data_IF_588532529050
#
_entry.id   IF_588532529050
#
_cell.length_a   1.000
_cell.length_b   1.000
_cell.length_c   1.000
_cell.angle_alpha   90.00
_cell.angle_beta   90.00
_cell.angle_gamma   90.00
#
_symmetry.space_group_name_H-M   'P 1'
#
loop_
_entity.id
_entity.type
_entity.pdbx_description
1 polymer ?
#
# COMPACT_ATOMS: atom_id res chain seq x y z
N UNK A 1 -10.01 -18.52 38.51
CA UNK A 1 -9.97 -17.66 37.74
C UNK A 1 -9.65 -16.90 36.56
N UNK A 2 -10.59 -16.03 36.21
CA UNK A 2 -10.96 -16.25 34.86
C UNK A 2 -10.03 -15.31 33.81
N UNK A 3 -9.62 -14.94 32.47
CA UNK A 3 -9.25 -14.38 31.46
C UNK A 3 -7.97 -13.22 31.58
N UNK A 4 -7.21 -13.20 30.86
CA UNK A 4 -7.52 -12.47 29.93
C UNK A 4 -6.38 -12.89 28.80
N UNK A 5 -7.10 -13.06 27.65
CA UNK A 5 -6.18 -13.28 26.20
C UNK A 5 -6.16 -11.89 25.46
N UNK A 6 -4.90 -11.34 25.28
CA UNK A 6 -4.58 -9.68 24.83
C UNK A 6 -3.97 -9.97 22.78
N UNK A 7 -4.37 -9.13 22.82
CA UNK A 7 -4.82 -8.94 20.82
C UNK A 7 -3.94 -7.84 20.36
N UNK A 8 -3.15 -7.97 19.60
CA UNK A 8 -2.71 -6.76 19.29
C UNK A 8 -2.72 -5.91 17.79
N UNK A 9 -3.61 -4.87 17.61
CA UNK A 9 -4.04 -4.07 16.43
C UNK A 9 -3.03 -3.01 15.82
N UNK A 10 -3.04 -3.50 14.77
CA UNK A 10 -1.50 -2.84 13.91
C UNK A 10 -2.45 -1.24 13.07
N UNK A 11 -1.26 -0.88 12.87
CA UNK A 11 -1.80 0.71 12.10
C UNK A 11 -0.88 -0.01 10.77
N UNK A 12 -1.90 0.19 9.60
CA UNK A 12 -0.89 -0.21 8.33
C UNK A 12 -1.21 1.45 7.68
N UNK A 13 -0.30 2.04 7.11
CA UNK A 13 -0.30 2.98 5.87
C UNK A 13 0.60 2.16 4.76
N UNK A 14 -0.01 2.16 3.77
CA UNK A 14 1.01 1.99 2.41
C UNK A 14 1.15 3.76 2.25
N UNK A 15 2.18 3.89 1.98
CA UNK A 15 2.94 4.70 1.75
C UNK A 15 3.22 4.79 0.21
N UNK A 16 2.44 5.67 -1.48
CA UNK A 16 2.98 5.90 -2.29
C UNK A 16 3.31 7.21 -1.87
N UNK A 17 4.65 7.53 -2.05
CA UNK A 17 5.16 9.03 -1.98
C UNK A 17 5.10 9.53 -3.07
N UNK A 18 4.34 10.57 -3.37
CA UNK A 18 3.88 11.50 -4.39
C UNK A 18 3.96 11.67 -5.53
N UNK A 19 2.36 11.81 -5.94
CA UNK A 19 1.69 12.43 -6.80
C UNK A 19 2.53 13.82 -6.35
N UNK A 20 3.12 14.05 -7.63
CA UNK A 20 4.11 15.93 -8.06
C UNK A 20 2.72 16.10 -9.33
N UNK A 21 1.48 17.01 -8.62
CA UNK A 21 0.71 17.68 -9.42
C UNK A 21 1.51 18.53 -10.57
N UNK A 22 1.55 18.05 -11.60
CA UNK A 22 2.25 18.90 -12.51
C UNK A 22 0.86 18.64 -13.67
N UNK A 23 0.59 20.01 -14.39
CA UNK A 23 -0.83 19.63 -15.45
C UNK A 23 -0.51 18.99 -16.19
N UNK A 24 -2.06 17.69 -16.35
CA UNK A 24 -2.19 16.74 -16.68
C UNK A 24 -2.12 17.25 -18.28
N UNK A 25 -0.90 15.96 -19.61
CA UNK A 25 -1.80 15.94 -20.68
C UNK A 25 -2.97 14.83 -20.64
N UNK A 26 -4.02 15.73 -20.21
CA UNK A 26 -5.55 15.00 -20.58
C UNK A 26 -5.10 14.06 -21.80
N UNK A 27 -5.00 13.00 -21.83
CA UNK A 27 -5.67 11.73 -22.32
C UNK A 27 -7.34 11.96 -22.54
N UNK A 28 -7.53 11.64 -22.98
CA UNK A 28 -9.83 11.98 -23.25
C UNK A 28 -10.23 11.16 -22.86
N UNK A 29 -11.05 12.12 -21.53
CA UNK A 29 -12.46 11.50 -21.26
C UNK A 29 -12.09 10.25 -20.27
N UNK A 30 -11.21 9.91 -19.48
CA UNK A 30 -11.80 9.21 -18.56
C UNK A 30 -11.96 10.43 -17.15
N UNK A 31 -14.01 10.06 -17.08
CA UNK A 31 -14.43 10.65 -16.08
C UNK A 31 -13.83 10.43 -14.49
N UNK A 32 -13.31 11.88 -14.00
CA UNK A 32 -13.24 11.95 -12.73
C UNK A 32 -14.41 10.91 -11.92
N UNK A 33 -14.42 9.84 -12.61
CA UNK A 33 -15.50 9.03 -11.24
C UNK A 33 -14.93 9.21 -9.69
N UNK A 34 -15.84 9.80 -8.91
CA UNK A 34 -15.83 9.91 -7.14
C UNK A 34 -14.99 8.40 -7.07
N UNK A 35 -13.87 8.05 -6.45
CA UNK A 35 -12.96 7.27 -6.24
C UNK A 35 -13.86 6.68 -5.19
N UNK A 36 -15.01 5.98 -5.20
CA UNK A 36 -15.71 5.28 -4.31
C UNK A 36 -14.18 4.48 -3.02
N UNK A 37 -13.90 4.50 -2.09
CA UNK A 37 -13.06 4.00 -1.22
C UNK A 37 -13.49 2.64 -1.23
N UNK A 38 -13.34 1.85 -1.15
CA UNK A 38 -13.62 0.12 -0.67
C UNK A 38 -13.41 -0.10 0.57
N UNK A 39 -14.25 1.01 1.42
CA UNK A 39 -14.22 0.66 2.43
C UNK A 39 -13.03 1.19 3.51
N UNK A 40 -12.42 1.50 2.85
CA UNK A 40 -10.68 1.05 3.35
C UNK A 40 -10.01 2.76 3.30
N UNK A 41 -9.48 2.93 3.98
CA UNK A 41 -9.17 4.82 4.13
C UNK A 41 -9.74 5.56 5.13
N UNK A 42 -10.20 4.54 6.05
CA UNK A 42 -10.76 5.06 7.05
C UNK A 42 -9.80 5.54 8.19
N UNK A 43 -8.74 6.66 8.90
CA UNK A 43 -8.24 6.81 9.74
C UNK A 43 -8.44 5.71 10.64
N UNK A 44 -7.73 4.85 11.56
CA UNK A 44 -7.25 3.56 12.47
C UNK A 44 -8.47 4.51 13.79
N UNK A 45 -9.31 3.94 14.45
CA UNK A 45 -10.29 4.26 15.12
C UNK A 45 -9.05 4.82 16.53
N UNK A 46 -8.25 4.15 17.09
CA UNK A 46 -7.08 4.53 17.98
C UNK A 46 -6.35 5.68 16.99
N UNK A 47 -6.02 5.68 16.29
CA UNK A 47 -4.68 7.00 15.59
C UNK A 47 -5.79 7.93 15.82
N UNK A 48 -7.42 7.90 15.13
CA UNK A 48 -8.29 9.51 15.73
C UNK A 48 -8.35 9.65 16.54
N UNK A 49 -8.54 8.51 17.47
CA UNK A 49 -8.98 8.85 19.34
C UNK A 49 -8.00 9.78 20.05
N UNK A 50 -6.77 9.65 19.44
CA UNK A 50 -5.27 9.78 19.89
C UNK A 50 -4.79 11.01 19.36
N UNK A 51 -5.56 11.58 18.04
CA UNK A 51 -5.92 12.95 17.12
C UNK A 51 -6.81 13.89 17.99
N UNK A 52 -7.80 13.59 18.19
CA UNK A 52 -9.04 14.15 18.78
C UNK A 52 -8.64 14.29 20.40
N UNK A 53 -8.27 13.59 21.05
CA UNK A 53 -7.94 14.19 22.72
C UNK A 53 -6.27 14.78 22.50
N UNK A 54 -5.39 15.12 21.28
CA UNK A 54 -4.35 16.20 20.94
C UNK A 54 -4.93 17.34 20.93
N UNK A 55 -5.96 17.38 19.84
CA UNK A 55 -6.73 18.53 19.58
C UNK A 55 -7.70 18.90 20.45
N UNK A 56 -8.48 18.29 21.30
CA UNK A 56 -9.13 18.81 23.15
C UNK A 56 -7.88 19.58 23.71
N UNK A 57 -7.06 18.72 23.93
CA UNK A 57 -6.05 19.48 24.54
C UNK A 57 -5.06 20.34 24.11
N UNK A 58 -5.42 21.27 22.92
CA UNK A 58 -4.93 22.44 22.27
C UNK A 58 -6.44 23.50 22.80
N UNK A 59 -7.43 23.13 22.25
CA UNK A 59 -8.86 23.75 22.67
C UNK A 59 -8.56 23.93 23.93
N UNK A 60 -7.99 23.45 24.51
CA UNK A 60 -8.46 23.90 26.36
C UNK A 60 -6.95 24.12 26.53
N UNK A 61 -6.01 24.72 25.49
CA UNK A 61 -4.98 25.76 26.35
C UNK A 61 -5.31 26.95 25.44
N UNK A 62 -5.82 27.12 24.19
CA UNK A 62 -6.25 28.13 23.08
C UNK A 62 -7.10 28.59 24.31
N UNK A 63 -7.99 28.23 25.03
CA UNK A 63 -9.41 28.86 26.29
C UNK A 63 -8.47 29.61 27.45
N UNK A 64 -7.34 28.65 27.59
CA UNK A 64 -7.09 29.80 28.61
C UNK A 64 -5.90 30.84 28.29
N UNK A 65 -5.14 31.23 27.36
CA UNK A 65 -5.38 32.97 26.90
C UNK A 65 -3.95 32.79 27.04
N UNK A 66 -2.83 33.47 25.82
CA UNK A 66 -1.71 34.05 25.98
C UNK A 66 -0.52 33.10 25.48
N UNK A 67 0.64 33.13 25.70
CA UNK A 67 1.79 32.09 25.04
C UNK A 67 1.40 30.50 25.08
N UNK A 68 -0.02 30.17 25.62
CA UNK A 68 -0.57 29.12 25.71
C UNK A 68 -0.80 28.70 24.80
N UNK A 69 -1.62 29.65 23.70
CA UNK A 69 -2.30 29.50 22.95
C UNK A 69 -1.49 28.86 21.66
N UNK A 70 0.05 30.00 21.40
CA UNK A 70 1.05 30.02 20.22
C UNK A 70 1.79 28.39 20.52
N UNK A 71 1.61 28.07 22.20
CA UNK A 71 2.34 26.44 21.99
C UNK A 71 1.24 25.58 21.47
N UNK A 72 -0.39 26.09 21.37
CA UNK A 72 -1.35 25.02 21.64
C UNK A 72 -1.61 25.02 20.21
N UNK A 73 -1.13 25.69 19.30
CA UNK A 73 -1.17 25.98 17.77
C UNK A 73 -0.03 24.96 17.32
N UNK A 74 1.49 24.79 17.61
CA UNK A 74 2.19 24.17 17.13
C UNK A 74 1.80 22.89 18.11
N UNK A 75 1.67 22.57 19.52
CA UNK A 75 1.41 21.22 19.81
C UNK A 75 0.75 20.24 19.21
N UNK A 76 -0.08 19.95 18.10
CA UNK A 76 -0.21 18.95 16.89
C UNK A 76 0.59 18.37 16.42
N UNK A 77 1.77 19.95 16.26
CA UNK A 77 2.95 19.33 14.91
C UNK A 77 3.96 19.61 16.06
N UNK A 78 3.79 18.98 17.01
CA UNK A 78 5.14 18.73 17.81
C UNK A 78 4.79 17.19 18.44
N UNK A 79 6.04 16.77 18.10
CA UNK A 79 6.62 15.43 18.69
C UNK A 79 7.75 14.17 18.11
N UNK A 80 7.57 13.41 18.28
CA UNK A 80 8.38 12.36 17.54
C UNK A 80 7.39 11.20 17.34
N UNK A 81 7.88 10.78 16.21
CA UNK A 81 7.14 9.26 15.87
C UNK A 81 8.76 7.99 15.26
N UNK A 82 8.16 6.71 15.60
CA UNK A 82 9.19 5.79 14.58
C UNK A 82 8.67 5.17 14.12
N UNK A 83 8.68 5.09 12.71
CA UNK A 83 8.25 4.31 11.89
C UNK A 83 8.84 2.63 11.60
N UNK A 84 7.97 1.73 11.81
CA UNK A 84 8.45 0.23 11.26
C UNK A 84 7.91 0.20 9.58
N UNK A 85 8.67 0.23 8.93
CA UNK A 85 8.71 0.02 7.66
C UNK A 85 9.45 -1.65 6.99
N UNK A 86 8.59 -2.17 6.72
CA UNK A 86 8.41 -3.58 5.86
C UNK A 86 8.11 -3.41 4.42
N UNK A 87 9.57 -3.79 3.72
CA UNK A 87 9.80 -3.90 2.21
C UNK A 87 9.64 -5.04 2.12
N UNK A 88 8.26 -5.48 1.12
CA UNK A 88 7.74 -6.73 0.43
C UNK A 88 7.26 -7.26 -0.37
N UNK A 89 8.26 -8.66 -1.19
CA UNK A 89 8.17 -9.22 -2.19
C UNK A 89 7.58 -10.32 -2.19
N UNK A 90 6.56 -10.74 -3.23
CA UNK A 90 5.80 -11.53 -3.34
C UNK A 90 6.47 -13.03 -3.74
N UNK A 91 5.93 -14.02 -3.20
CA UNK A 91 6.37 -15.43 -3.39
C UNK A 91 5.63 -16.55 -4.39
N UNK A 92 5.27 -17.41 -4.16
CA UNK A 92 4.44 -18.12 -4.72
C UNK A 92 5.39 -19.66 -5.41
N UNK A 93 5.13 -20.06 -6.46
CA UNK A 93 3.97 -20.14 -6.74
C UNK A 93 2.73 -21.03 -6.41
N UNK A 94 1.40 -19.77 -6.64
CA UNK A 94 -0.04 -20.40 -5.91
C UNK A 94 -0.69 -20.72 -7.41
N UNK A 95 -1.29 -22.30 -7.20
CA UNK A 95 -2.65 -22.33 -8.23
C UNK A 95 -3.39 -22.85 -7.59
N UNK A 96 -4.45 -22.19 -9.01
CA UNK A 96 -6.21 -22.45 -8.16
C UNK A 96 -6.38 -23.00 -9.35
N UNK A 97 -8.06 -23.55 -8.83
CA UNK A 97 -8.41 -24.13 -10.29
C UNK A 97 -9.84 -23.02 -9.97
N UNK A 98 -9.90 -22.69 -11.60
CA UNK A 98 -11.11 -21.71 -12.15
C UNK A 98 -12.13 -22.11 -12.74
N UNK A 99 -13.24 -22.03 -12.25
CA UNK A 99 -14.46 -23.02 -13.38
C UNK A 99 -15.32 -21.68 -13.89
N UNK A 100 -15.42 -21.96 -14.88
CA UNK A 100 -16.75 -20.80 -15.58
C UNK A 100 -17.95 -20.88 -15.11
N UNK A 101 -18.73 -20.14 -14.89
CA UNK A 101 -20.17 -19.92 -13.94
C UNK A 101 -19.91 -20.19 -12.55
N UNK A 102 -19.08 -20.83 -11.60
CA UNK A 102 -18.84 -20.73 -10.56
C UNK A 102 -17.91 -19.99 -9.60
N UNK A 103 -16.90 -19.70 -10.42
CA UNK A 103 -15.22 -18.93 -9.83
C UNK A 103 -15.79 -16.91 -10.00
N UNK A 104 -15.22 -16.30 -8.95
CA UNK A 104 -16.06 -15.13 -9.25
C UNK A 104 -15.14 -14.35 -9.24
N UNK A 105 -13.84 -14.57 -9.24
CA UNK A 105 -12.42 -13.83 -9.12
C UNK A 105 -12.13 -13.69 -10.65
N UNK A 106 -11.46 -12.66 -10.82
CA UNK A 106 -10.64 -12.74 -12.50
C UNK A 106 -9.37 -13.41 -12.57
N UNK A 107 -9.56 -14.33 -13.26
CA UNK A 107 -8.71 -15.42 -13.24
C UNK A 107 -7.35 -15.14 -14.29
N UNK A 108 -7.68 -13.57 -15.02
CA UNK A 108 -6.85 -12.82 -15.75
C UNK A 108 -6.30 -11.45 -15.30
N UNK A 109 -6.93 -10.93 -14.83
CA UNK A 109 -6.45 -9.55 -13.99
C UNK A 109 -6.49 -8.49 -14.86
N UNK A 110 -6.81 -8.25 -16.11
CA UNK A 110 -6.93 -6.97 -17.20
C UNK A 110 -7.68 -6.22 -17.04
N UNK A 111 -7.51 -5.37 -16.40
CA UNK A 111 -7.81 -3.97 -17.09
C UNK A 111 -8.51 -3.79 -18.30
N UNK A 112 -10.46 -3.74 -18.37
CA UNK A 112 -11.28 -3.80 -19.10
C UNK A 112 -12.24 -3.22 -19.31
N UNK A 113 -12.68 -2.38 -19.18
CA UNK A 113 -13.96 -2.02 -18.85
C UNK A 113 -15.02 -2.64 -19.84
N UNK A 114 -14.96 -3.37 -20.78
CA UNK A 114 -15.64 -4.08 -21.39
C UNK A 114 -16.25 -5.15 -21.06
N UNK A 115 -15.41 -5.35 -20.12
CA UNK A 115 -15.76 -6.88 -18.84
C UNK A 115 -16.67 -6.60 -18.07
N UNK A 116 -17.18 -5.54 -17.88
CA UNK A 116 -18.65 -4.73 -16.91
C UNK A 116 -19.93 -5.61 -17.41
N UNK A 117 -20.51 -6.61 -16.89
CA UNK A 117 -21.65 -7.09 -17.51
C UNK A 117 -22.52 -6.23 -16.40
N UNK A 118 -21.89 -5.49 -15.41
CA UNK A 118 -23.22 -4.81 -14.56
C UNK A 118 -23.49 -5.39 -13.17
N UNK A 119 -22.86 -6.48 -13.15
CA UNK A 119 -22.81 -7.18 -11.68
C UNK A 119 -21.25 -7.60 -11.65
N UNK A 120 -21.37 -7.59 -10.25
CA UNK A 120 -19.59 -8.05 -9.32
C UNK A 120 -19.98 -9.55 -9.35
N UNK A 121 -18.72 -10.48 -9.95
CA UNK A 121 -18.63 -11.46 -10.02
C UNK A 121 -19.08 -12.55 -10.88
N UNK A 122 -19.91 -11.58 -11.96
CA UNK A 122 -19.98 -12.24 -12.93
C UNK A 122 -18.60 -12.25 -14.38
N UNK A 123 -18.06 -13.88 -14.56
CA UNK A 123 -17.11 -13.77 -14.94
C UNK A 123 -17.29 -13.92 -16.22
N UNK A 124 -18.74 -14.19 -16.81
CA UNK A 124 -19.42 -14.98 -18.71
C UNK A 124 -18.74 -13.83 -19.55
N UNK A 125 -18.41 -12.70 -19.64
CA UNK A 125 -17.59 -12.19 -20.73
C UNK A 125 -15.92 -12.61 -20.70
N UNK A 126 -15.51 -12.46 -19.60
CA UNK A 126 -14.02 -12.87 -19.33
C UNK A 126 -13.92 -14.46 -19.58
N UNK A 127 -15.34 -15.57 -19.27
CA UNK A 127 -14.91 -16.60 -19.82
C UNK A 127 -15.33 -17.00 -21.33
N UNK A 128 -15.97 -16.38 -22.13
CA UNK A 128 -16.14 -15.96 -23.31
C UNK A 128 -14.84 -15.60 -23.95
N UNK A 129 -14.32 -14.65 -24.18
CA UNK A 129 -13.10 -13.65 -24.29
C UNK A 129 -12.02 -15.06 -24.14
N UNK A 130 -11.61 -15.38 -23.28
CA UNK A 130 -10.47 -16.42 -23.04
C UNK A 130 -10.96 -17.89 -23.53
N UNK A 131 -12.05 -17.84 -24.30
CA UNK A 131 -12.59 -19.39 -24.23
C UNK A 131 -12.32 -20.79 -23.19
N UNK A 132 -13.11 -19.76 -21.75
CA UNK A 132 -12.73 -20.40 -21.01
C UNK A 132 -14.41 -21.54 -20.87
N UNK A 133 -13.79 -23.22 -21.17
CA UNK A 133 -15.25 -23.85 -21.14
C UNK A 133 -14.94 -24.75 -20.19
N UNK A 134 -14.21 -24.78 -19.20
CA UNK A 134 -14.35 -25.76 -18.21
C UNK A 134 -12.91 -25.64 -16.72
N UNK A 135 -12.90 -26.51 -15.77
CA UNK A 135 -11.86 -26.21 -14.95
C UNK A 135 -10.85 -25.80 -15.71
N UNK A 136 -10.08 -24.67 -15.23
CA UNK A 136 -8.62 -24.55 -15.42
C UNK A 136 -7.88 -24.32 -14.37
N UNK A 137 -6.92 -24.51 -14.84
CA UNK A 137 -5.68 -24.22 -13.54
C UNK A 137 -4.84 -22.94 -13.47
N UNK A 138 -5.34 -21.99 -13.05
CA UNK A 138 -4.11 -20.85 -12.87
C UNK A 138 -2.76 -20.89 -12.32
N UNK A 139 -1.61 -20.57 -12.42
CA UNK A 139 -0.85 -20.85 -11.60
C UNK A 139 0.26 -18.81 -11.74
N UNK A 140 0.03 -18.59 -10.69
CA UNK A 140 0.75 -17.08 -10.16
C UNK A 140 1.74 -16.87 -9.40
N UNK A 141 2.49 -15.89 -9.95
CA UNK A 141 3.63 -15.51 -9.00
C UNK A 141 3.53 -14.23 -8.96
N UNK A 142 3.90 -13.83 -7.61
CA UNK A 142 3.97 -11.77 -7.76
C UNK A 142 5.24 -11.59 -8.20
N UNK A 143 5.43 -10.08 -8.83
CA UNK A 143 6.24 -9.91 -8.74
C UNK A 143 7.45 -9.54 -7.55
N UNK A 144 8.67 -10.20 -8.17
CA UNK A 144 9.81 -9.43 -7.04
C UNK A 144 10.18 -8.33 -7.19
N UNK A 145 10.88 -7.16 -6.65
CA UNK A 145 10.96 -6.05 -6.53
C UNK A 145 12.23 -5.84 -7.73
N UNK A 146 12.02 -4.61 -8.24
CA UNK A 146 12.95 -3.90 -10.00
C UNK A 146 12.24 -4.57 -10.80
N UNK A 147 10.94 -5.31 -10.92
CA UNK A 147 10.49 -6.15 -12.10
C UNK A 147 9.40 -5.42 -12.98
N UNK A 148 9.40 -3.99 -12.29
CA UNK A 148 7.93 -2.45 -12.73
C UNK A 148 9.22 -2.23 -14.33
N UNK A 149 8.28 -2.64 -15.22
CA UNK A 149 8.38 -1.87 -16.56
C UNK A 149 9.36 -0.40 -16.39
N UNK A 150 10.62 0.31 -17.01
CA UNK A 150 10.92 1.43 -17.17
C UNK A 150 10.16 2.33 -18.16
N UNK A 151 9.90 3.75 -17.47
CA UNK A 151 8.64 4.28 -18.38
C UNK A 151 9.25 4.01 -19.71
N UNK A 152 8.59 4.10 -20.96
CA UNK A 152 8.65 4.30 -22.09
C UNK A 152 8.88 5.41 -22.79
N UNK A 153 8.56 6.77 -23.01
CA UNK A 153 8.92 8.03 -23.38
C UNK A 153 7.98 9.27 -22.59
N UNK A 154 7.82 10.27 -22.97
CA UNK A 154 7.64 11.41 -22.19
C UNK A 154 6.20 11.48 -22.36
N UNK A 155 5.70 11.37 -23.65
CA UNK A 155 4.40 11.29 -23.81
C UNK A 155 3.48 9.83 -23.40
N UNK A 156 3.81 9.21 -22.99
CA UNK A 156 3.09 7.71 -21.83
C UNK A 156 2.72 8.29 -20.65
N UNK A 157 1.63 7.57 -20.71
CA UNK A 157 1.29 7.22 -18.89
C UNK A 157 2.49 7.46 -18.03
N UNK A 158 2.98 6.35 -17.96
CA UNK A 158 4.22 6.47 -17.31
C UNK A 158 5.26 7.23 -17.24
N UNK A 159 5.14 8.31 -17.89
CA UNK A 159 6.53 9.71 -18.76
C UNK A 159 7.51 10.13 -17.70
N UNK A 160 5.90 10.61 -16.85
CA UNK A 160 6.86 11.11 -15.34
C UNK A 160 6.51 10.61 -14.08
N UNK A 161 6.18 9.48 -14.22
CA UNK A 161 5.94 8.16 -12.72
C UNK A 161 7.72 8.29 -12.16
N UNK A 162 7.75 8.27 -11.21
CA UNK A 162 8.87 7.98 -10.03
C UNK A 162 9.17 6.28 -10.67
N UNK A 163 10.69 6.36 -10.89
CA UNK A 163 11.43 4.78 -11.49
C UNK A 163 12.77 4.81 -11.33
N UNK A 164 13.29 3.74 -10.90
CA UNK A 164 14.41 3.75 -10.82
C UNK A 164 15.04 2.37 -11.09
N UNK A 165 16.41 1.75 -12.14
CA UNK A 165 16.28 0.62 -12.10
C UNK A 165 16.72 -0.29 -11.03
N UNK A 166 16.85 0.22 -9.55
CA UNK A 166 16.95 -0.47 -8.29
C UNK A 166 16.10 0.00 -7.45
N UNK A 167 15.14 -0.20 -7.01
CA UNK A 167 14.15 -0.12 -5.62
C UNK A 167 15.00 -0.52 -4.56
N UNK A 168 15.99 -0.81 -4.34
CA UNK A 168 16.80 -1.54 -2.94
C UNK A 168 16.05 -0.66 -1.61
N UNK A 169 16.90 -1.21 -0.58
CA UNK A 169 16.36 -0.70 0.64
C UNK A 169 17.21 0.62 1.05
N UNK A 170 18.23 1.19 0.11
CA UNK A 170 19.05 2.23 0.60
C UNK A 170 18.13 3.57 -0.09
N UNK A 171 17.13 3.10 -1.57
CA UNK A 171 16.67 4.22 -1.77
C UNK A 171 15.16 4.43 -1.12
N UNK A 172 14.69 3.48 -0.33
CA UNK A 172 13.61 3.98 0.11
C UNK A 172 14.21 5.11 1.69
N UNK A 173 15.57 4.32 2.55
CA UNK A 173 15.98 4.93 3.19
C UNK A 173 15.98 6.30 3.21
N UNK A 174 16.73 6.49 1.86
CA UNK A 174 16.99 8.29 1.33
C UNK A 174 15.56 8.66 1.33
N UNK A 175 14.85 8.21 0.91
CA UNK A 175 13.51 8.61 0.31
C UNK A 175 12.58 9.09 1.54
N UNK A 176 12.52 8.27 2.90
CA UNK A 176 11.45 8.31 3.82
C UNK A 176 12.69 9.48 4.51
N UNK A 177 13.93 9.12 5.07
CA UNK A 177 14.03 9.47 6.47
C UNK A 177 15.83 10.35 6.55
N UNK A 178 16.45 9.86 4.72
CA UNK A 178 17.80 10.38 4.31
C UNK A 178 17.71 11.89 3.71
N UNK A 179 17.97 12.16 3.12
CA UNK A 179 18.19 13.60 2.51
C UNK A 179 17.44 13.95 1.02
N UNK A 180 16.66 12.78 1.34
CA UNK A 180 15.95 12.56 -0.70
C UNK A 180 16.75 11.58 -1.34
N UNK A 181 16.01 11.95 -2.38
CA UNK A 181 16.85 10.71 -3.87
C UNK A 181 17.23 11.26 -4.77
N UNK A 182 17.71 11.21 -6.13
CA UNK A 182 18.03 11.40 -7.63
C UNK A 182 17.70 10.50 -8.08
N UNK A 183 17.13 10.64 -8.88
CA UNK A 183 16.75 9.50 -10.19
C UNK A 183 17.21 9.55 -11.60
N UNK A 184 17.90 9.16 -12.30
CA UNK A 184 18.35 9.41 -13.48
C UNK A 184 18.08 8.02 -14.30
N UNK A 185 18.01 8.01 -15.50
CA UNK A 185 17.78 6.64 -16.30
C UNK A 185 17.13 7.39 -17.64
N UNK A 186 17.42 6.90 -18.78
CA UNK A 186 16.97 6.66 -19.98
C UNK A 186 15.56 5.77 -20.30
N UNK A 187 14.27 6.26 -20.45
CA UNK A 187 13.29 6.10 -20.95
C UNK A 187 13.70 4.82 -22.09
N UNK A 188 12.65 4.09 -22.20
CA UNK A 188 13.30 3.18 -23.99
C UNK A 188 13.11 4.13 -25.27
N UNK A 189 12.27 5.15 -25.68
CA UNK A 189 12.66 5.97 -26.70
C UNK A 189 14.20 6.50 -26.75
N UNK A 190 14.69 6.51 -25.45
CA UNK A 190 16.00 6.78 -25.60
C UNK A 190 16.20 8.68 -25.05
N UNK A 191 14.35 8.71 -24.36
CA UNK A 191 14.85 10.48 -23.83
C UNK A 191 15.13 10.05 -22.64
N UNK A 192 15.67 11.18 -21.76
CA UNK A 192 16.46 10.95 -20.02
C UNK A 192 15.37 11.67 -19.59
N UNK A 193 15.60 10.92 -18.10
CA UNK A 193 15.23 11.80 -16.96
C UNK A 193 16.05 12.08 -16.00
N UNK A 194 15.88 13.17 -15.04
CA UNK A 194 16.83 13.10 -14.70
C UNK A 194 16.55 13.99 -13.58
N UNK A 195 15.78 13.70 -12.07
CA UNK A 195 15.04 14.75 -11.30
C UNK A 195 15.56 14.36 -10.11
N UNK A 196 16.36 15.60 -9.37
CA UNK A 196 16.75 15.80 -7.87
C UNK A 196 15.45 15.96 -6.97
N UNK A 197 15.38 14.95 -5.90
CA UNK A 197 14.44 15.13 -5.12
C UNK A 197 15.41 15.50 -3.65
N UNK A 198 16.57 16.11 -3.62
CA UNK A 198 17.36 15.93 -2.56
C UNK A 198 16.77 17.48 -1.60
N UNK A 199 17.07 16.85 -0.37
CA UNK A 199 16.06 17.87 0.61
C UNK A 199 14.14 17.66 1.03
N UNK A 200 14.16 16.55 -0.02
CA UNK A 200 12.86 16.25 -0.10
C UNK A 200 12.17 14.90 0.44
N UNK A 201 13.26 14.46 1.60
CA UNK A 201 12.47 13.28 2.17
C UNK A 201 11.07 13.24 3.05
N UNK A 202 10.52 12.07 3.21
CA UNK A 202 9.14 12.29 4.18
C UNK A 202 9.67 13.30 5.65
N UNK A 203 10.60 12.54 5.78
CA UNK A 203 11.40 13.39 7.03
C UNK A 203 11.27 14.91 7.48
N UNK A 204 11.90 15.02 6.30
CA UNK A 204 11.93 16.67 5.21
C UNK A 204 10.95 17.42 5.40
N UNK A 205 9.46 16.75 4.54
CA UNK A 205 8.18 17.21 4.66
C UNK A 205 7.76 17.56 6.00
N UNK A 206 7.45 16.54 6.82
CA UNK A 206 7.18 16.74 8.29
C UNK A 206 7.70 17.50 9.20
N UNK A 207 9.02 17.79 9.54
CA UNK A 207 9.89 19.14 9.87
C UNK A 207 9.24 20.17 9.78
N UNK A 208 9.16 20.47 8.13
CA UNK A 208 8.93 21.75 7.32
C UNK A 208 7.34 21.98 7.41
N UNK A 209 6.82 20.99 7.80
CA UNK A 209 5.22 21.28 8.10
C UNK A 209 4.85 21.78 9.35
N UNK A 210 5.76 21.42 10.14
CA UNK A 210 5.79 21.26 11.78
C UNK A 210 6.87 22.81 12.28
N UNK A 211 7.68 22.94 11.30
CA UNK A 211 8.39 24.25 11.61
C UNK A 211 9.72 24.02 12.55
N UNK A 212 9.88 22.01 12.53
CA UNK A 212 11.05 21.45 13.25
C UNK A 212 10.25 21.09 14.41
N UNK A 213 9.21 20.95 14.54
CA UNK A 213 8.74 20.47 16.07
C UNK A 213 8.41 19.03 16.47
N UNK A 214 8.21 18.43 14.96
CA UNK A 214 7.97 17.34 14.59
C UNK A 214 9.11 16.72 14.27
N UNK A 215 9.70 15.25 15.08
CA UNK A 215 10.64 14.48 14.16
C UNK A 215 9.99 12.86 13.74
N UNK A 216 10.44 12.77 12.68
CA UNK A 216 10.00 11.31 11.98
C UNK A 216 11.37 10.49 11.98
N UNK A 217 11.14 9.39 12.76
CA UNK A 217 12.80 8.21 12.49
C UNK A 217 11.59 7.48 11.73
N UNK A 218 12.77 6.00 11.01
CA UNK A 218 11.83 5.59 10.76
C UNK A 218 13.41 4.13 10.34
N UNK A 219 12.93 2.65 10.83
CA UNK A 219 13.47 1.78 10.40
C UNK A 219 13.02 0.86 9.09
N UNK A 220 13.90 0.85 7.88
CA UNK A 220 13.33 0.25 6.84
C UNK A 220 14.19 -1.04 6.85
N UNK A 221 13.17 -2.23 7.01
CA UNK A 221 13.43 -2.97 7.06
C UNK A 221 13.49 -4.23 5.39
N UNK A 222 14.48 -4.62 4.45
CA UNK A 222 14.42 -4.91 3.10
C UNK A 222 13.74 -6.30 2.63
N UNK A 223 13.42 -6.24 1.18
CA UNK A 223 12.50 -7.13 0.96
C UNK A 223 12.67 -8.19 0.97
N UNK A 224 11.81 -8.75 2.14
CA UNK A 224 11.21 -10.04 2.85
C UNK A 224 10.40 -10.21 1.75
N UNK A 225 10.61 -11.72 1.37
CA UNK A 225 9.93 -12.64 0.58
C UNK A 225 8.60 -13.24 0.76
N UNK A 226 7.07 -12.55 1.05
CA UNK A 226 6.07 -13.48 1.35
C UNK A 226 5.67 -14.97 0.80
N UNK A 227 5.36 -15.50 1.07
CA UNK A 227 4.87 -17.24 0.78
C UNK A 227 4.21 -17.03 -0.36
N UNK A 228 3.33 -16.09 -0.44
CA UNK A 228 2.08 -16.25 -1.76
C UNK A 228 2.31 -15.23 -2.74
N UNK A 229 1.98 -15.73 -4.16
CA UNK A 229 2.19 -14.71 -4.94
C UNK A 229 1.09 -13.59 -4.96
N UNK A 230 1.16 -12.13 -5.89
CA UNK A 230 0.01 -11.07 -5.63
C UNK A 230 -1.21 -11.36 -5.77
N UNK A 231 -1.69 -12.72 -6.46
CA UNK A 231 -2.95 -13.10 -6.50
C UNK A 231 -3.61 -13.17 -5.46
N UNK A 232 -2.83 -14.50 -4.24
CA UNK A 232 -3.24 -14.37 -3.76
C UNK A 232 -3.97 -13.99 -2.61
N UNK A 233 -3.14 -12.74 -2.29
CA UNK A 233 -3.39 -10.93 -1.64
C UNK A 233 -5.04 -10.27 -2.22
N UNK A 234 -4.30 -9.85 -3.60
CA UNK A 234 -4.62 -9.00 -4.53
C UNK A 234 -5.60 -9.28 -5.15
N UNK A 235 -6.40 -10.50 -5.50
CA UNK A 235 -7.39 -10.90 -6.35
C UNK A 235 -9.09 -10.64 -6.66
N UNK A 236 -9.13 -9.66 -7.63
CA UNK A 236 -10.07 -8.91 -7.49
C UNK A 236 -11.41 -10.06 -7.74
N UNK A 237 -12.61 -9.19 -7.51
CA UNK A 237 -13.90 -10.40 -7.87
C UNK A 237 -13.64 -9.92 -9.79
N UNK A 238 -14.86 -10.80 -10.77
CA UNK A 238 -15.02 -10.55 -12.01
C UNK A 238 -15.83 -9.38 -11.98
N UNK A 239 -15.57 -8.16 -12.72
CA UNK A 239 -14.52 -7.93 -13.69
C UNK A 239 -14.16 -7.18 -12.18
N UNK A 240 -12.70 -6.81 -12.51
CA UNK A 240 -11.61 -5.94 -11.61
C UNK A 240 -12.07 -4.67 -11.33
N UNK A 241 -11.41 -3.63 -10.37
CA UNK A 241 -12.27 -2.64 -10.21
C UNK A 241 -12.03 -1.42 -11.35
N UNK A 242 -11.04 -1.59 -12.22
CA UNK A 242 -10.36 -0.58 -13.02
C UNK A 242 -10.93 -1.20 -14.18
N UNK A 243 -11.66 -2.25 -14.37
CA UNK A 243 -12.76 -2.77 -15.39
C UNK A 243 -14.55 -2.76 -14.75
N UNK A 244 -14.89 -2.47 -13.78
CA UNK A 244 -16.07 -1.88 -13.57
C UNK A 244 -16.16 -0.90 -12.78
N UNK A 245 -17.13 0.19 -12.83
CA UNK A 245 -17.84 1.27 -12.11
C UNK A 245 -17.64 1.04 -10.74
N UNK A 246 -18.16 -0.49 -9.96
CA UNK A 246 -18.70 0.00 -8.68
C UNK A 246 -18.21 -1.22 -7.52
N UNK A 247 -16.25 -2.06 -7.98
CA UNK A 247 -16.46 -2.97 -7.15
C UNK A 247 -16.11 -2.69 -5.95
N UNK A 248 -16.50 -2.12 -4.85
CA UNK A 248 -16.84 -1.94 -3.37
C UNK A 248 -16.06 -3.64 -3.15
N UNK A 249 -16.32 -4.51 -3.62
CA UNK A 249 -15.82 -5.55 -2.77
C UNK A 249 -14.10 -6.20 -3.21
N UNK A 250 -13.87 -6.55 -1.83
CA UNK A 250 -12.23 -6.43 -1.23
C UNK A 250 -11.53 -7.65 -2.25
N UNK A 251 -10.43 -7.32 -2.20
CA UNK A 251 -8.99 -7.67 -2.27
C UNK A 251 -8.83 -9.43 -1.51
N UNK A 252 -8.73 -9.94 -2.48
CA UNK A 252 -8.88 -11.90 -1.79
C UNK A 252 -10.13 -12.75 -2.32
N UNK A 253 -10.32 -12.60 -3.45
CA UNK A 253 -11.57 -13.18 -3.79
C UNK A 253 -11.86 -14.58 -4.65
N UNK A 254 -10.28 -15.46 -4.33
CA UNK A 254 -9.55 -16.84 -4.16
C UNK A 254 -10.47 -17.47 -3.31
N UNK A 255 -11.32 -18.04 -3.56
CA UNK A 255 -11.14 -19.76 -1.99
C UNK A 255 -10.45 -20.27 -1.39
N UNK A 256 -9.87 -19.49 -0.19
CA UNK A 256 -9.14 -20.13 0.31
C UNK A 256 -7.46 -19.39 -0.14
N UNK A 257 -7.53 -18.73 -0.71
CA UNK A 257 -6.62 -17.77 -0.72
C UNK A 257 -6.54 -16.60 0.36
N UNK A 258 -5.72 -15.72 0.66
CA UNK A 258 -6.17 -14.48 2.01
C UNK A 258 -6.29 -13.18 1.07
N UNK A 259 -5.96 -12.14 1.68
CA UNK A 259 -6.04 -10.76 1.65
C UNK A 259 -5.52 -9.79 2.51
N UNK A 260 -5.55 -8.54 1.78
CA UNK A 260 -4.46 -7.68 2.26
C UNK A 260 -4.49 -7.40 3.79
N UNK A 261 -4.93 -8.27 4.54
CA UNK A 261 -4.85 -8.30 5.98
C UNK A 261 -3.68 -9.79 6.05
N UNK A 262 -4.10 -11.00 5.16
CA UNK A 262 -3.46 -11.92 5.35
C UNK A 262 -1.94 -11.67 5.12
N UNK A 263 -2.06 -10.56 4.29
CA UNK A 263 -0.33 -9.94 3.39
C UNK A 263 0.06 -9.65 4.49
N UNK A 264 -0.53 -8.62 5.68
CA UNK A 264 0.42 -7.95 6.77
C UNK A 264 1.03 -8.92 7.74
N UNK A 265 0.32 -10.28 7.93
CA UNK A 265 0.51 -11.01 8.91
C UNK A 265 1.92 -11.84 8.34
N UNK A 266 1.80 -11.99 7.20
CA UNK A 266 2.82 -12.76 6.81
C UNK A 266 4.13 -12.49 6.37
N UNK A 267 3.69 -10.46 6.34
CA UNK A 267 4.87 -9.60 6.25
C UNK A 267 5.93 -9.47 7.58
N UNK A 268 4.86 -9.53 8.67
CA UNK A 268 5.59 -9.92 10.00
C UNK A 268 6.20 -11.05 10.22
N UNK A 269 5.41 -12.23 9.90
CA UNK A 269 6.01 -13.68 10.14
C UNK A 269 7.50 -13.74 9.23
N UNK A 270 7.50 -13.10 8.28
CA UNK A 270 8.54 -13.08 7.26
C UNK A 270 9.71 -11.97 8.02
N UNK A 271 9.54 -11.09 8.36
CA UNK A 271 10.50 -10.32 8.97
C UNK A 271 10.96 -10.74 9.66
N UNK A 272 10.22 -11.33 10.93
CA UNK A 272 10.56 -12.01 12.30
C UNK A 272 11.71 -13.55 11.60
N UNK A 273 11.18 -13.61 11.11
CA UNK A 273 12.32 -15.09 10.31
C UNK A 273 13.58 -14.46 9.78
N UNK A 274 13.39 -13.53 9.12
CA UNK A 274 14.39 -12.38 8.56
C UNK A 274 15.43 -12.06 9.55
N UNK A 275 14.89 -11.41 10.09
CA UNK A 275 15.26 -10.26 11.67
C UNK A 275 14.73 -10.86 12.45
N UNK A 276 15.36 -12.67 13.47
CA UNK A 276 15.02 -12.68 14.38
C UNK A 276 15.36 -11.96 16.05
N UNK A 277 16.12 -10.69 15.63
CA UNK A 277 16.46 -10.07 16.50
C UNK A 277 16.12 -8.79 16.72
N UNK A 278 14.64 -8.32 15.82
CA UNK A 278 14.17 -7.49 16.10
C UNK A 278 13.77 -6.91 17.70
N UNK A 279 13.93 -5.67 17.71
CA UNK A 279 12.99 -5.01 19.10
C UNK A 279 11.55 -4.66 18.48
N UNK A 280 10.50 -5.36 18.55
CA UNK A 280 9.11 -4.71 18.41
C UNK A 280 8.72 -3.76 19.24
N UNK A 281 9.39 -3.50 20.81
CA UNK A 281 9.02 -3.11 21.70
C UNK A 281 9.64 -1.30 21.24
N UNK A 282 10.06 -1.37 20.64
CA UNK A 282 10.50 0.05 20.36
C UNK A 282 9.95 0.94 19.26
N UNK A 283 8.77 0.32 18.73
CA UNK A 283 8.01 0.47 17.77
C UNK A 283 6.45 0.78 18.43
N UNK A 284 6.17 0.47 19.76
CA UNK A 284 5.36 1.06 20.73
C UNK A 284 5.91 1.77 21.74
N UNK A 285 5.57 3.32 21.24
CA UNK A 285 6.32 4.26 22.05
C UNK A 285 5.67 4.80 23.74
N UNK A 286 4.25 4.09 23.23
CA UNK A 286 3.00 4.71 24.12
C UNK A 286 2.56 3.56 25.37
N UNK A 287 3.56 2.62 24.63
CA UNK A 287 2.61 1.30 25.85
C UNK A 287 1.81 0.95 26.12
N UNK A 288 1.17 0.61 24.61
CA UNK A 288 -0.57 0.20 24.59
C UNK A 288 -0.53 -0.79 24.13
N UNK A 289 0.81 -1.33 24.01
CA UNK A 289 1.25 -3.29 22.89
C UNK A 289 0.45 -2.97 21.66
N UNK A 290 0.69 -1.99 20.62
CA UNK A 290 0.35 -1.85 19.71
C UNK A 290 1.70 -0.63 18.79
N UNK A 291 2.22 -1.60 17.49
CA UNK A 291 2.74 -0.46 17.12
C UNK A 291 2.82 0.51 16.36
N UNK A 292 3.00 1.81 16.77
CA UNK A 292 2.45 3.00 16.34
C UNK A 292 2.49 3.29 15.18
N UNK A 293 3.54 3.05 14.24
CA UNK A 293 3.61 3.39 12.68
C UNK A 293 4.06 2.06 12.14
N UNK A 294 3.34 1.41 11.04
CA UNK A 294 3.82 0.16 10.45
C UNK A 294 3.27 0.85 9.02
N UNK A 295 4.74 0.79 8.10
CA UNK A 295 4.37 1.28 6.90
C UNK A 295 4.66 -0.38 5.59
N UNK A 296 3.93 -1.08 5.09
CA UNK A 296 4.56 -2.18 4.40
C UNK A 296 4.50 -1.67 2.94
N UNK A 297 5.20 -1.73 2.40
CA UNK A 297 5.64 -1.49 0.79
C UNK A 297 6.08 -3.20 0.09
N UNK A 298 4.84 -3.12 -0.86
CA UNK A 298 4.86 -3.84 -1.72
C UNK A 298 5.60 -4.17 -2.75
N UNK A 299 6.08 -5.42 -3.74
CA UNK A 299 6.75 -5.19 -4.49
C UNK A 299 5.65 -4.79 -5.52
N UNK A 300 6.10 -4.16 -7.34
CA UNK A 300 5.14 -4.14 -8.22
C UNK A 300 4.27 -2.77 -8.15
N UNK A 301 3.58 -2.67 -9.69
CA UNK A 301 2.35 -1.59 -9.57
C UNK A 301 1.52 -1.52 -8.23
N UNK A 302 0.80 -0.31 -7.98
CA UNK A 302 -0.42 -0.20 -7.37
C UNK A 302 -2.07 -0.28 -8.04
N UNK A 303 -2.56 -0.81 -7.65
CA UNK A 303 -3.47 -1.76 -8.65
C UNK A 303 -4.99 0.16 -8.92
N UNK A 304 -4.62 1.15 -8.16
CA UNK A 304 -5.21 2.55 -8.48
C UNK A 304 -4.01 2.96 -10.17
N UNK A 305 -3.48 2.29 -10.26
CA UNK A 305 -2.79 3.03 -11.73
C UNK A 305 -3.73 2.78 -12.57
N UNK A 306 -3.23 3.33 -13.85
CA UNK A 306 -4.04 3.72 -15.22
C UNK A 306 -4.12 2.20 -15.73
N UNK A 307 -4.99 1.77 -16.33
CA UNK A 307 -5.57 0.49 -16.88
C UNK A 307 -4.73 0.33 -17.83
N UNK A 308 -3.73 1.13 -18.98
CA UNK A 308 -2.91 0.56 -19.85
C UNK A 308 -1.45 0.45 -19.06
N UNK A 309 -1.42 1.03 -17.46
CA UNK A 309 -0.23 1.11 -16.74
C UNK A 309 -0.38 -1.16 -16.64
N UNK A 310 -1.66 -1.37 -15.59
CA UNK A 310 -1.67 -2.21 -14.85
C UNK A 310 -1.31 -3.84 -16.13
N UNK A 311 -2.16 -3.53 -17.43
CA UNK A 311 -2.12 -4.20 -18.59
C UNK A 311 -0.60 -4.63 -19.08
N UNK A 312 0.21 -4.16 -18.61
CA UNK A 312 1.83 -4.07 -18.95
C UNK A 312 2.20 -5.03 -17.78
N UNK A 313 1.45 -5.83 -17.09
CA UNK A 313 2.19 -6.29 -15.79
C UNK A 313 1.06 -7.76 -15.89
N UNK A 314 1.71 -8.91 -15.58
CA UNK A 314 0.89 -9.76 -15.65
C UNK A 314 0.17 -10.24 -14.78
N UNK A 315 0.18 -9.41 -13.69
CA UNK A 315 -0.88 -9.20 -12.59
C UNK A 315 -2.09 -8.09 -12.48
N UNK A 316 -1.94 -7.21 -13.19
CA UNK A 316 -2.91 -6.48 -13.82
C UNK A 316 -3.68 -6.20 -12.39
N UNK A 317 -4.94 -5.90 -12.44
CA UNK A 317 -5.91 -5.95 -12.03
C UNK A 317 -5.82 -6.62 -10.10
N UNK A 318 -4.96 -7.94 -10.42
CA UNK A 318 -4.73 -8.55 -9.10
C UNK A 318 -3.55 -7.53 -8.18
N UNK A 319 -3.03 -6.36 -8.73
CA UNK A 319 -2.53 -5.69 -7.74
C UNK A 319 -2.59 -5.44 -7.06
N UNK A 320 -2.06 -4.68 -5.77
CA UNK A 320 -3.16 -4.92 -4.48
C UNK A 320 -3.35 -3.19 -4.51
N UNK A 321 -4.02 -2.53 -4.37
CA UNK A 321 -4.36 -1.42 -3.77
C UNK A 321 -4.23 -1.18 -2.70
N UNK A 322 -3.71 0.24 -2.98
CA UNK A 322 -2.38 1.12 -1.94
C UNK A 322 -3.67 1.79 -1.07
N UNK A 323 -3.42 1.31 0.61
CA UNK A 323 -4.50 1.89 1.21
C UNK A 323 -3.86 2.50 3.08
N UNK A 324 -4.68 2.80 3.61
CA UNK A 324 -4.66 2.86 4.83
C UNK A 324 -5.79 2.03 6.02
N UNK A 325 -5.16 0.92 6.83
CA UNK A 325 -6.58 0.51 7.63
C UNK A 325 -5.86 -0.23 8.79
N UNK A 326 -6.63 -0.86 10.06
CA UNK A 326 -6.59 -1.89 10.71
C UNK A 326 -6.78 -3.55 10.67
N UNK A 327 -6.43 -4.54 11.28
CA UNK A 327 -6.74 -5.21 11.04
C UNK A 327 -7.93 -5.71 11.27
N UNK A 328 -8.66 -6.42 10.51
CA UNK A 328 -9.76 -7.15 11.30
C UNK A 328 -9.82 -7.99 12.35
N UNK A 329 -8.65 -8.91 12.39
CA UNK A 329 -8.34 -9.36 13.71
C UNK A 329 -7.13 -8.99 14.71
N UNK A 330 -6.77 -8.55 15.49
CA UNK A 330 -5.38 -8.18 15.89
C UNK A 330 -4.35 -8.95 15.83
N UNK A 331 -3.11 -9.06 15.27
CA UNK A 331 -2.17 -9.45 14.97
C UNK A 331 -1.01 -9.96 15.89
N UNK A 332 -0.15 -10.78 16.72
CA UNK A 332 0.55 -11.09 17.54
C UNK A 332 2.17 -11.05 16.90
N UNK A 333 2.31 -9.64 17.36
CA UNK A 333 4.07 -9.42 15.95
C UNK A 333 5.21 -10.06 16.47
N UNK A 334 5.16 -10.71 18.23
CA UNK A 334 6.58 -10.78 18.48
C UNK A 334 5.93 -12.48 19.11
N UNK A 335 7.03 -13.48 18.72
CA UNK A 335 6.52 -15.43 19.29
C UNK A 335 7.05 -15.34 20.61
N UNK A 336 7.24 -14.54 21.48
CA UNK A 336 7.93 -15.01 22.95
C UNK A 336 6.93 -14.53 23.75
N UNK A 337 6.51 -14.77 24.91
CA UNK A 337 5.63 -13.96 26.47
C UNK A 337 6.53 -12.92 26.75
N UNK A 338 5.98 -12.29 27.28
CA UNK A 338 6.73 -10.97 27.92
C UNK A 338 7.41 -11.20 29.13
#
# INVERSE_FOLDING_TARGET
>A
MLKQFHFARLIMVYLVLAVINTPAYAEQDEPVERIDRKGRDVPNPLAKQRFDRRMEAVELLRRKGGLAAEKADTAPLSGSAKALVILVEFGGPDTFTYTPGVSRWDPIGKADQTEWTGTVGDCSIIDKRNNLTGPTQFTYNGPLHNQIEGPRSAVNATGDNIWTPDFNRQYHQDLITGNGIRYHFSRQDGSTVNVDLTGKSVKSFYSDLSGGAYQLQADIYGWVKLPHSVWWYGADPCPGRRSGSTSQQDDGTIPGAGDSDSLVRDAIDALNRTYPAINWLEYDRDHDEIVDHLWIIAAGLDESQSRTELNRTDYGEAALWAHSGTLGTPYRAYPGNR
#
